data_IF_782293525365
#
_entry.id   IF_782293525365
#
_cell.length_a   1.000
_cell.length_b   1.000
_cell.length_c   1.000
_cell.angle_alpha   90.00
_cell.angle_beta   90.00
_cell.angle_gamma   90.00
#
_symmetry.space_group_name_H-M   'P 1'
#
loop_
_entity.id
_entity.type
_entity.pdbx_description
1 polymer ?
#
# COMPACT_ATOMS: atom_id res chain seq x y z
N UNK A 1 0.26 -13.58 -0.45
CA UNK A 1 1.93 -13.52 -0.39
C UNK A 1 1.94 -11.70 -1.17
N UNK A 2 3.06 -11.19 -0.11
CA UNK A 2 3.50 -9.61 -0.70
C UNK A 2 4.78 -9.75 -1.16
N UNK A 3 5.14 -8.78 -2.64
CA UNK A 3 6.20 -8.80 -2.92
C UNK A 3 7.12 -8.36 -2.67
N UNK A 4 8.48 -8.86 -2.33
CA UNK A 4 9.85 -7.82 -1.35
C UNK A 4 10.19 -6.50 -2.94
N UNK A 5 11.13 -6.12 -2.15
CA UNK A 5 11.63 -5.39 -3.53
C UNK A 5 10.27 -4.46 -4.28
N UNK A 6 8.95 -4.65 -4.13
CA UNK A 6 7.94 -3.97 -4.86
C UNK A 6 8.12 -2.45 -4.95
N UNK A 7 8.45 -1.78 -3.89
CA UNK A 7 8.89 -0.40 -3.78
C UNK A 7 10.29 0.11 -4.17
N UNK A 8 11.56 -1.03 -4.25
CA UNK A 8 12.70 -0.30 -4.30
C UNK A 8 12.91 0.16 -5.73
N UNK A 9 13.25 1.22 -5.78
CA UNK A 9 13.92 1.73 -7.02
C UNK A 9 15.33 1.50 -8.10
N UNK A 10 14.90 0.68 -9.09
CA UNK A 10 16.09 0.24 -9.98
C UNK A 10 16.26 1.78 -10.84
N UNK A 11 17.58 1.58 -10.90
CA UNK A 11 18.34 2.95 -11.89
C UNK A 11 18.89 1.81 -13.32
N UNK A 12 18.66 2.62 -14.00
CA UNK A 12 19.25 2.65 -15.59
C UNK A 12 20.31 3.16 -15.63
N UNK A 13 21.26 2.80 -16.62
CA UNK A 13 22.59 3.99 -16.91
C UNK A 13 22.31 5.31 -17.22
N UNK A 14 20.92 4.98 -18.30
CA UNK A 14 20.79 7.08 -18.75
C UNK A 14 20.00 7.63 -17.42
N UNK A 15 19.97 7.09 -16.45
CA UNK A 15 19.34 7.88 -15.40
C UNK A 15 18.06 7.28 -14.90
N UNK A 16 17.16 6.50 -15.68
CA UNK A 16 15.70 6.63 -15.55
C UNK A 16 15.51 6.06 -14.01
N UNK A 17 14.62 5.93 -13.44
CA UNK A 17 14.21 5.23 -12.23
C UNK A 17 13.52 4.77 -12.45
N UNK A 18 13.27 3.13 -12.00
CA UNK A 18 12.03 2.49 -11.60
C UNK A 18 11.16 1.72 -10.75
N UNK A 19 10.29 1.12 -10.90
CA UNK A 19 9.73 -0.06 -9.74
C UNK A 19 7.94 -0.13 -9.80
N UNK A 20 8.03 -1.33 -9.51
CA UNK A 20 6.60 -1.34 -8.93
C UNK A 20 5.38 -0.44 -8.93
N UNK A 21 5.88 0.29 -7.47
CA UNK A 21 4.74 0.88 -7.14
C UNK A 21 5.07 2.66 -7.81
N UNK A 22 6.21 2.59 -8.85
CA UNK A 22 5.93 3.79 -9.26
C UNK A 22 5.66 3.81 -10.83
N UNK A 23 5.47 2.38 -11.31
CA UNK A 23 5.07 2.01 -12.93
C UNK A 23 3.60 2.49 -12.09
N UNK A 24 2.83 1.57 -10.89
CA UNK A 24 1.26 1.63 -10.83
C UNK A 24 0.76 2.75 -10.65
N UNK A 25 1.85 4.10 -10.12
CA UNK A 25 1.88 5.64 -9.64
C UNK A 25 1.39 6.26 -11.08
N UNK A 26 2.33 5.94 -12.06
CA UNK A 26 2.31 6.44 -13.46
C UNK A 26 0.71 5.61 -14.29
N UNK A 27 0.38 4.48 -14.20
CA UNK A 27 -0.87 4.61 -14.57
C UNK A 27 -2.01 4.75 -13.81
N UNK A 28 -1.83 5.54 -13.06
CA UNK A 28 -3.01 6.47 -12.67
C UNK A 28 -3.44 6.13 -10.82
N UNK A 29 -3.02 5.16 -10.60
CA UNK A 29 -3.05 4.73 -8.92
C UNK A 29 -2.94 5.41 -8.20
N UNK A 30 -3.92 5.92 -7.47
CA UNK A 30 -3.67 7.11 -6.60
C UNK A 30 -2.83 6.65 -5.22
N UNK A 31 -2.73 5.64 -4.99
CA UNK A 31 -1.85 5.51 -4.24
C UNK A 31 -1.36 3.44 -3.92
N UNK A 32 -0.23 3.25 -3.69
CA UNK A 32 0.16 1.93 -3.47
C UNK A 32 0.91 1.64 -2.45
N UNK A 33 0.91 0.41 -1.61
CA UNK A 33 1.77 -0.12 -0.53
C UNK A 33 2.40 -0.89 -1.20
N UNK A 34 3.85 -1.08 -1.10
CA UNK A 34 4.53 -1.45 -1.62
C UNK A 34 6.25 -1.74 -0.45
N UNK A 35 6.74 -2.77 -0.59
CA UNK A 35 7.77 -3.05 -0.13
C UNK A 35 9.32 -2.59 -0.35
N UNK A 36 9.98 -1.86 0.43
CA UNK A 36 11.36 -1.32 0.27
C UNK A 36 12.18 -2.24 0.28
N UNK A 37 12.05 -3.43 1.01
CA UNK A 37 13.19 -4.54 1.11
C UNK A 37 12.84 -6.38 1.06
N UNK A 38 13.65 -6.74 1.81
CA UNK A 38 13.37 -8.50 1.91
C UNK A 38 12.42 -8.11 2.82
N UNK A 39 11.10 -8.70 3.03
CA UNK A 39 10.40 -8.91 4.24
C UNK A 39 9.82 -10.31 4.68
N UNK A 40 9.84 -10.52 6.13
CA UNK A 40 9.65 -11.67 6.29
C UNK A 40 8.14 -12.54 5.93
N UNK A 41 7.83 -13.49 5.72
CA UNK A 41 6.43 -14.18 5.52
C UNK A 41 5.29 -14.09 7.00
N UNK A 42 5.66 -14.13 8.08
CA UNK A 42 5.24 -13.34 9.21
C UNK A 42 5.02 -12.12 9.41
N UNK A 43 5.95 -11.71 8.79
CA UNK A 43 5.74 -9.77 9.31
C UNK A 43 5.25 -9.28 7.88
N UNK A 44 4.75 -9.87 7.11
CA UNK A 44 3.93 -9.73 5.64
C UNK A 44 2.85 -10.14 6.06
N UNK A 45 2.53 -11.48 6.66
CA UNK A 45 1.01 -11.62 7.34
C UNK A 45 0.47 -10.89 7.97
N UNK A 46 1.45 -10.90 9.34
CA UNK A 46 0.88 -9.79 10.50
C UNK A 46 0.31 -8.19 10.10
N UNK A 47 1.25 -7.50 8.94
CA UNK A 47 1.41 -6.57 8.59
C UNK A 47 -0.14 -6.45 7.64
N UNK A 48 -0.14 -6.60 6.67
CA UNK A 48 -1.50 -7.58 5.51
C UNK A 48 -3.31 -7.73 6.66
N UNK A 49 -2.83 -8.40 7.50
CA UNK A 49 -4.12 -8.92 8.67
C UNK A 49 -4.52 -7.70 8.84
N UNK A 50 -4.08 -6.70 9.44
CA UNK A 50 -4.10 -5.55 10.36
C UNK A 50 -4.39 -4.21 9.04
N UNK A 51 -3.61 -4.31 8.28
CA UNK A 51 -4.12 -2.95 7.27
C UNK A 51 -5.06 -3.57 6.61
N UNK A 52 -5.42 -4.93 6.61
CA UNK A 52 -6.76 -4.89 5.32
C UNK A 52 -8.02 -4.61 6.72
N UNK A 53 -8.07 -5.27 7.65
CA UNK A 53 -8.68 -4.87 8.72
C UNK A 53 -8.83 -3.40 9.62
N UNK A 54 -7.97 -2.65 9.58
CA UNK A 54 -8.35 -0.86 9.39
C UNK A 54 -8.75 -0.66 8.54
N UNK A 55 -8.40 -0.87 7.07
CA UNK A 55 -9.20 -0.58 5.70
C UNK A 55 -10.57 -1.36 5.52
N UNK A 56 -11.01 -2.26 6.30
CA UNK A 56 -12.30 -2.65 6.20
C UNK A 56 -13.17 -1.95 7.38
N UNK A 57 -12.58 -1.83 8.60
CA UNK A 57 -13.20 -0.91 9.39
C UNK A 57 -13.57 0.69 8.97
N UNK A 58 -12.83 1.00 7.99
CA UNK A 58 -13.18 2.47 7.30
C UNK A 58 -12.10 3.41 7.77
N UNK A 59 -10.98 2.85 7.98
CA UNK A 59 -9.77 3.63 8.47
C UNK A 59 -8.75 4.49 6.52
N UNK A 60 -8.82 5.23 6.65
CA UNK A 60 -7.60 6.23 5.78
C UNK A 60 -6.76 5.09 5.36
N UNK A 61 -5.89 5.15 4.04
CA UNK A 61 -4.97 4.12 3.83
C UNK A 61 -3.84 4.35 4.66
N UNK A 62 -3.33 5.68 4.95
CA UNK A 62 -2.33 6.32 5.93
C UNK A 62 -2.67 5.76 7.17
N UNK A 63 -3.78 5.51 8.07
CA UNK A 63 -3.50 5.13 9.28
C UNK A 63 -3.86 3.50 8.89
N UNK A 64 -4.17 2.72 7.75
CA UNK A 64 -4.45 1.12 7.85
C UNK A 64 -2.94 0.97 7.85
N UNK A 65 -2.12 1.39 7.09
CA UNK A 65 -0.57 1.10 7.18
C UNK A 65 0.20 1.82 8.23
N UNK A 66 0.03 3.07 8.86
CA UNK A 66 0.30 3.15 10.19
C UNK A 66 -0.10 1.68 11.24
N UNK A 67 -1.22 1.35 11.09
CA UNK A 67 -1.58 0.44 11.76
C UNK A 67 -1.15 -1.09 11.76
N UNK A 68 -1.09 -1.53 10.51
CA UNK A 68 -0.36 -2.44 9.79
C UNK A 68 1.56 -2.89 10.64
N UNK A 69 1.72 -1.47 10.53
CA UNK A 69 2.98 -1.59 10.42
C UNK A 69 3.17 -1.75 12.51
N UNK A 70 2.47 -0.94 12.78
CA UNK A 70 2.50 -1.02 14.45
C UNK A 70 2.37 -2.48 15.02
N UNK A 71 1.60 -2.98 14.56
CA UNK A 71 1.15 -4.74 15.10
C UNK A 71 2.10 -5.40 14.71
N UNK A 72 2.90 -5.56 13.51
CA UNK A 72 4.08 -5.95 12.82
C UNK A 72 5.16 -5.93 14.16
N UNK A 73 5.52 -4.45 14.45
CA UNK A 73 6.38 -3.84 15.34
C UNK A 73 6.20 -4.59 16.74
N UNK A 74 4.68 -4.49 17.50
CA UNK A 74 4.76 -4.94 18.90
C UNK A 74 4.54 -6.25 18.88
N UNK A 75 4.87 -7.23 17.65
CA UNK A 75 4.97 -8.26 17.37
C UNK A 75 6.07 -8.47 17.26
N UNK A 76 6.92 -7.79 17.08
CA UNK A 76 8.51 -8.54 17.31
C UNK A 76 9.34 -8.73 16.18
N UNK A 77 8.30 -8.44 14.54
CA UNK A 77 8.78 -9.04 13.65
C UNK A 77 9.83 -7.78 12.43
N UNK A 78 11.17 -8.32 12.61
CA UNK A 78 11.68 -7.59 11.50
C UNK A 78 11.39 -7.07 10.58
N UNK A 79 11.79 -6.02 9.80
CA UNK A 79 10.91 -5.80 8.68
C UNK A 79 9.79 -4.76 8.46
N UNK A 80 9.05 -4.70 9.54
CA UNK A 80 7.95 -3.69 10.41
C UNK A 80 7.76 -2.28 10.18
N UNK A 81 8.81 -1.57 9.34
CA UNK A 81 9.07 -0.53 8.94
C UNK A 81 8.86 -0.53 6.92
N UNK A 82 9.30 -2.03 6.42
CA UNK A 82 9.55 -1.90 4.90
C UNK A 82 8.09 -2.11 4.19
N UNK A 83 6.74 -1.97 4.64
CA UNK A 83 5.53 -1.27 3.83
C UNK A 83 5.28 -0.29 3.78
N UNK A 84 5.68 0.63 2.68
CA UNK A 84 5.68 2.03 2.80
C UNK A 84 4.04 2.54 1.69
N UNK A 85 3.91 3.36 2.05
CA UNK A 85 2.64 4.10 1.17
C UNK A 85 3.31 5.09 0.18
N UNK A 86 3.25 4.64 -1.02
CA UNK A 86 3.26 5.84 -2.22
C UNK A 86 2.27 6.23 -2.59
N UNK A 87 2.18 7.64 -3.08
CA UNK A 87 1.33 8.52 -3.81
C UNK A 87 1.51 8.88 -4.56
N UNK A 88 0.14 9.21 -5.94
CA UNK A 88 0.95 9.98 -6.78
C UNK A 88 0.39 11.17 -6.64
N UNK A 89 0.71 12.48 -7.28
CA UNK A 89 -0.04 13.33 -8.12
C UNK A 89 -1.33 13.15 -8.93
N UNK A 90 -2.85 13.33 -8.56
CA UNK A 90 -3.45 13.58 -9.30
C UNK A 90 -3.68 14.39 -10.00
N UNK A 91 -3.12 14.82 -10.81
CA UNK A 91 -3.54 16.33 -11.76
C UNK A 91 -5.18 17.04 -11.38
N UNK A 92 -5.04 17.83 -10.49
CA UNK A 92 -6.57 18.62 -10.24
C UNK A 92 -7.13 17.82 -8.90
N UNK A 93 -6.00 17.22 -8.04
CA UNK A 93 -6.70 16.89 -6.78
C UNK A 93 -5.74 17.30 -6.15
N UNK A 94 -5.98 18.87 -5.46
CA UNK A 94 -4.95 19.24 -4.15
C UNK A 94 -5.89 17.81 -3.11
N UNK A 95 -4.49 17.60 -2.51
CA UNK A 95 -4.94 16.92 -1.29
C UNK A 95 -5.14 16.95 0.35
N UNK A 96 -6.62 17.80 0.10
CA UNK A 96 -7.20 17.81 1.28
C UNK A 96 -7.45 17.06 2.39
N UNK A 97 -6.41 16.58 3.68
CA UNK A 97 -6.82 15.60 4.48
C UNK A 97 -7.93 15.50 5.06
N UNK A 98 -8.99 15.85 4.34
CA UNK A 98 -10.33 15.35 4.30
C UNK A 98 -11.05 13.60 4.37
N UNK A 99 -11.70 13.19 5.32
CA UNK A 99 -11.95 11.49 5.38
C UNK A 99 -12.28 11.19 3.96
N UNK A 100 -11.54 10.57 2.65
CA UNK A 100 -12.17 10.44 2.14
C UNK A 100 -13.32 9.09 1.98
N UNK A 101 -14.32 9.19 2.53
CA UNK A 101 -14.93 7.87 2.70
C UNK A 101 -15.77 7.76 1.34
N UNK A 102 -15.43 6.77 0.44
CA UNK A 102 -16.17 6.24 -0.64
C UNK A 102 -15.79 6.93 -1.71
N UNK A 103 -15.33 5.58 -3.00
CA UNK A 103 -16.17 5.09 -3.86
C UNK A 103 -15.36 4.45 -4.88
N UNK A 104 -15.34 3.35 -4.06
CA UNK A 104 -14.94 2.05 -5.29
C UNK A 104 -16.00 1.36 -5.92
N UNK A 105 -16.39 1.21 -7.01
CA UNK A 105 -17.13 0.77 -8.04
C UNK A 105 -17.46 -0.52 -7.36
N UNK A 106 -18.63 -0.89 -6.97
CA UNK A 106 -19.42 -1.62 -6.56
C UNK A 106 -19.10 -3.17 -7.70
N UNK A 107 -18.82 -4.19 -6.85
CA UNK A 107 -18.10 -5.14 -7.63
C UNK A 107 -19.45 -5.75 -8.69
N UNK A 108 -19.49 -6.51 -9.95
CA UNK A 108 -20.83 -6.61 -10.46
C UNK A 108 -21.00 -7.64 -9.53
N UNK A 109 -22.44 -7.59 -8.80
CA UNK A 109 -23.08 -8.70 -8.17
C UNK A 109 -23.26 -10.12 -9.23
N UNK A 110 -22.68 -11.07 -8.33
CA UNK A 110 -23.29 -12.61 -8.72
C UNK A 110 -24.59 -13.07 -8.70
N UNK A 111 -25.65 -12.23 -9.89
CA UNK A 111 -26.64 -13.03 -9.34
C UNK A 111 -26.79 -14.74 -9.30
N UNK A 112 -27.67 -14.84 -8.46
CA UNK A 112 -27.63 -16.54 -8.36
C UNK A 112 -28.43 -16.86 -9.43
N UNK A 113 -28.44 -18.40 -9.01
CA UNK A 113 -29.38 -19.44 -9.76
C UNK A 113 -29.19 -20.49 -8.97
#
# INVERSE_FOLDING_TARGET
MQTCHSGTLSASPDGAASSIALALLRYGMPAVVAMQGEVGQAAAHEFARMCLAALAGGSTIAQAVAAGRSAAHAAGHAGWMLPVLYTGAVPGRSRTLASAARRWPAAPGSRGA
#
